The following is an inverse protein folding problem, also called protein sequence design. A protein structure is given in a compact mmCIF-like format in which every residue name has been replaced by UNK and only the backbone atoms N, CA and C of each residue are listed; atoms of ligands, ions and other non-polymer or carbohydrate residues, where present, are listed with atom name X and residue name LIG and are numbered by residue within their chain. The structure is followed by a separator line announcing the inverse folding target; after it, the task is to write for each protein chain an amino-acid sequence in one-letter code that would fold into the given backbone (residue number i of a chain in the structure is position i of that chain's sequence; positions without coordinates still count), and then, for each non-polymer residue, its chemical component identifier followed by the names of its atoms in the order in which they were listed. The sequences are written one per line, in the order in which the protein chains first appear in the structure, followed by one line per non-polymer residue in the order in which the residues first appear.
data_IF_384644714450
#
_entry.id   IF_384644714450
#
_cell.length_a   1.000
_cell.length_b   1.000
_cell.length_c   1.000
_cell.angle_alpha   90.00
_cell.angle_beta   90.00
_cell.angle_gamma   90.00
#
_symmetry.space_group_name_H-M   'P 1'
#
loop_
_entity.id
_entity.type
_entity.pdbx_description
1 polymer ?
#
# COMPACT_ATOMS: atom_id res chain seq x y z
N UNK A 1 1.52 -13.51 -26.02
CA UNK A 1 2.03 -14.72 -24.96
C UNK A 1 3.39 -14.16 -24.40
N UNK A 2 3.59 -13.87 -23.31
CA UNK A 2 4.56 -12.96 -22.88
C UNK A 2 5.55 -14.16 -22.50
N UNK A 3 6.67 -14.13 -22.37
CA UNK A 3 7.87 -15.17 -22.16
C UNK A 3 7.76 -15.39 -20.80
N UNK A 4 8.33 -16.83 -19.89
CA UNK A 4 8.05 -16.96 -18.79
C UNK A 4 9.66 -16.97 -18.39
N UNK A 5 9.87 -16.17 -17.10
CA UNK A 5 11.21 -15.95 -16.39
C UNK A 5 11.09 -17.19 -15.21
N UNK A 6 12.51 -17.64 -15.27
CA UNK A 6 12.42 -18.30 -13.89
C UNK A 6 13.00 -17.56 -12.98
N UNK A 7 13.00 -17.56 -12.03
CA UNK A 7 13.28 -16.58 -10.42
C UNK A 7 13.34 -16.79 -9.70
N UNK A 8 14.53 -16.56 -8.81
CA UNK A 8 15.04 -17.39 -7.57
C UNK A 8 14.82 -16.35 -6.61
N UNK A 9 13.95 -16.95 -5.37
CA UNK A 9 14.00 -16.12 -4.15
C UNK A 9 14.11 -16.50 -2.68
N UNK A 10 15.32 -15.89 -2.29
CA UNK A 10 15.17 -16.09 -1.11
C UNK A 10 14.03 -15.95 -0.21
N UNK A 11 13.44 -17.21 0.77
CA UNK A 11 12.51 -17.00 1.65
C UNK A 11 12.52 -17.29 2.92
N UNK A 12 12.05 -16.98 4.13
CA UNK A 12 12.00 -17.60 5.41
C UNK A 12 11.17 -19.16 5.10
N UNK A 13 11.96 -19.88 5.64
CA UNK A 13 11.19 -21.21 5.60
C UNK A 13 10.01 -21.92 6.44
N UNK A 14 10.02 -20.99 7.61
CA UNK A 14 8.76 -20.93 8.30
C UNK A 14 7.70 -20.55 7.25
N UNK A 15 8.00 -19.27 7.22
CA UNK A 15 6.86 -18.51 6.74
C UNK A 15 6.57 -18.88 5.30
N UNK A 16 7.46 -19.41 4.52
CA UNK A 16 7.13 -19.72 3.20
C UNK A 16 6.25 -21.34 3.34
N UNK A 17 6.35 -22.25 4.16
CA UNK A 17 5.84 -23.33 4.74
C UNK A 17 3.88 -22.96 4.85
N UNK A 18 3.71 -22.09 5.79
CA UNK A 18 3.07 -21.45 6.41
C UNK A 18 1.96 -20.66 5.60
N UNK A 19 2.52 -19.77 4.27
CA UNK A 19 1.87 -19.43 3.42
C UNK A 19 1.64 -20.25 2.73
N UNK A 20 2.02 -21.35 1.76
CA UNK A 20 1.59 -22.53 1.63
C UNK A 20 0.53 -23.06 1.56
N UNK A 21 0.25 -23.35 3.12
CA UNK A 21 -0.76 -23.97 3.60
C UNK A 21 -2.04 -23.33 3.20
N UNK A 22 -2.07 -22.51 3.45
CA UNK A 22 -3.23 -20.83 3.20
C UNK A 22 -3.40 -21.02 2.00
N UNK A 23 -2.61 -20.40 0.97
CA UNK A 23 -2.62 -21.06 -0.40
C UNK A 23 -3.59 -22.08 -0.73
N UNK A 24 -3.16 -23.24 -0.34
CA UNK A 24 -3.71 -24.56 -1.33
C UNK A 24 -5.31 -24.48 -0.66
N UNK A 25 -5.21 -24.16 0.56
CA UNK A 25 -6.75 -24.00 1.51
C UNK A 25 -7.63 -22.98 0.41
N UNK A 26 -6.87 -22.03 -0.51
CA UNK A 26 -7.80 -21.20 -1.54
C UNK A 26 -7.14 -21.81 -2.75
N UNK A 27 -6.90 -22.41 -2.84
CA UNK A 27 -6.72 -23.18 -4.56
C UNK A 27 -5.18 -23.15 -5.38
N UNK A 28 -4.67 -22.14 -4.74
CA UNK A 28 -3.57 -21.68 -5.17
C UNK A 28 -2.60 -22.06 -4.67
N UNK A 29 -1.19 -22.28 -6.09
CA UNK A 29 -0.17 -22.38 -5.78
C UNK A 29 0.88 -20.82 -5.35
N UNK A 30 2.21 -21.35 -4.75
CA UNK A 30 3.06 -19.98 -4.18
C UNK A 30 3.11 -18.98 -5.67
N UNK A 31 3.54 -19.60 -7.29
CA UNK A 31 3.70 -19.26 -8.20
C UNK A 31 2.57 -18.43 -8.52
N UNK A 32 1.03 -18.63 -8.54
CA UNK A 32 0.25 -18.32 -8.75
C UNK A 32 -0.07 -16.88 -8.33
N UNK A 33 0.13 -16.87 -6.44
CA UNK A 33 0.24 -16.00 -5.67
C UNK A 33 1.14 -14.98 -6.15
N UNK A 34 2.60 -15.37 -6.62
CA UNK A 34 3.41 -14.45 -6.65
C UNK A 34 2.92 -13.62 -8.09
N UNK A 35 2.66 -14.34 -9.00
CA UNK A 35 2.20 -13.59 -10.19
C UNK A 35 0.81 -12.63 -10.16
N UNK A 36 -0.07 -12.87 -9.28
CA UNK A 36 -0.73 -11.71 -8.71
C UNK A 36 -0.21 -10.47 -8.10
N UNK A 37 0.95 -10.99 -6.95
CA UNK A 37 1.37 -9.86 -6.53
C UNK A 37 1.82 -9.28 -7.29
N UNK A 38 3.10 -9.72 -8.27
CA UNK A 38 3.11 -8.86 -9.43
C UNK A 38 2.48 -7.85 -9.96
N UNK A 39 1.61 -8.75 -11.04
CA UNK A 39 0.27 -7.69 -11.25
C UNK A 39 -0.25 -6.41 -10.46
N UNK A 40 -0.72 -6.78 -8.97
CA UNK A 40 -0.84 -5.55 -8.23
C UNK A 40 0.38 -4.85 -8.25
N UNK A 41 1.57 -4.95 -8.18
CA UNK A 41 2.41 -3.86 -8.07
C UNK A 41 2.32 -3.11 -9.75
N UNK A 42 2.29 -3.87 -10.60
CA UNK A 42 2.11 -3.08 -11.97
C UNK A 42 0.91 -2.10 -11.96
N UNK A 43 -0.59 -3.04 -11.81
CA UNK A 43 -1.27 -1.89 -11.79
C UNK A 43 -1.38 -0.73 -10.22
N UNK A 44 -1.33 -0.45 -9.48
CA UNK A 44 -1.71 0.19 -8.33
C UNK A 44 0.07 1.38 -8.52
N UNK A 45 0.92 0.81 -9.48
CA UNK A 45 2.73 1.39 -9.47
C UNK A 45 2.91 1.80 -7.97
N UNK A 46 2.88 0.81 -7.31
CA UNK A 46 3.66 1.01 -5.76
C UNK A 46 3.03 -0.77 -5.52
N UNK A 47 3.15 -0.60 -4.08
CA UNK A 47 2.80 -1.76 -3.23
C UNK A 47 1.85 -2.47 -2.94
N UNK A 48 1.31 -2.83 -3.20
CA UNK A 48 -0.44 -3.67 -2.98
C UNK A 48 -0.71 -4.07 -1.33
N UNK A 49 0.19 -3.08 -1.02
CA UNK A 49 -0.54 -2.72 0.50
C UNK A 49 0.23 -1.81 1.07
N UNK A 50 -0.74 -1.34 2.43
CA UNK A 50 -0.12 0.17 3.11
C UNK A 50 1.02 -0.25 3.40
N UNK A 51 1.90 0.03 2.88
CA UNK A 51 3.42 0.28 3.22
C UNK A 51 2.95 1.04 4.99
N UNK A 52 2.79 0.54 5.87
CA UNK A 52 2.87 1.06 7.63
C UNK A 52 4.08 1.70 7.95
N UNK A 53 4.91 1.94 7.90
CA UNK A 53 6.00 2.66 8.76
C UNK A 53 5.05 4.21 8.95
N UNK A 54 4.66 4.15 9.96
CA UNK A 54 3.89 5.05 10.54
C UNK A 54 5.39 6.23 10.71
N UNK A 55 5.51 6.83 9.79
CA UNK A 55 6.23 8.48 9.70
C UNK A 55 5.83 9.04 10.72
N UNK A 56 6.46 9.47 11.90
CA UNK A 56 6.57 10.29 13.16
C UNK A 56 5.66 11.36 12.43
N UNK A 57 6.33 11.96 11.39
CA UNK A 57 5.36 12.98 10.76
C UNK A 57 3.70 13.30 10.73
N UNK A 58 3.12 11.77 10.21
CA UNK A 58 1.69 12.03 9.57
C UNK A 58 1.51 11.58 10.99
N UNK A 59 1.72 10.83 11.76
CA UNK A 59 1.10 10.73 13.39
C UNK A 59 1.16 11.58 14.26
N UNK A 60 2.14 12.33 13.62
CA UNK A 60 2.28 14.17 14.54
C UNK A 60 0.82 14.80 13.88
N UNK A 61 1.20 14.69 12.81
CA UNK A 61 0.02 15.71 12.05
C UNK A 61 -1.38 15.38 12.13
N UNK A 62 -1.48 14.20 12.20
CA UNK A 62 -2.93 13.66 12.61
C UNK A 62 -3.47 14.06 14.08
N UNK A 63 -2.36 13.92 15.11
CA UNK A 63 -2.59 14.14 16.62
C UNK A 63 -2.73 15.54 16.66
N UNK A 64 -2.18 16.86 15.89
CA UNK A 64 -2.05 17.99 16.01
C UNK A 64 -3.35 18.12 15.66
N UNK A 65 -3.82 17.55 14.42
CA UNK A 65 -5.08 18.07 13.80
C UNK A 65 -6.73 17.47 14.58
N UNK A 66 -6.37 16.57 15.21
CA UNK A 66 -7.60 16.21 16.58
C UNK A 66 -7.82 16.88 17.46
N UNK A 67 -5.84 17.83 17.75
CA UNK A 67 -6.16 18.64 19.02
C UNK A 67 -6.83 20.06 18.47
N UNK A 68 -6.97 20.51 17.33
CA UNK A 68 -7.95 21.95 16.59
C UNK A 68 -6.33 22.60 15.96
N UNK A 69 -5.00 22.28 16.09
CA UNK A 69 -3.94 22.92 15.59
C UNK A 69 -3.53 22.56 14.60
N UNK A 70 -3.53 23.70 13.76
CA UNK A 70 -2.42 23.36 12.22
C UNK A 70 -4.24 22.91 11.19
N UNK A 71 -5.59 23.54 11.44
CA UNK A 71 -6.30 23.54 10.62
C UNK A 71 -6.77 24.47 10.06
N UNK A 72 -7.13 24.73 8.66
CA UNK A 72 -7.98 25.72 7.73
C UNK A 72 -9.21 25.73 8.10
N UNK A 73 -9.69 26.73 8.32
CA UNK A 73 -11.29 26.65 8.59
C UNK A 73 -11.92 27.06 7.00
N UNK A 74 -12.47 26.26 6.41
CA UNK A 74 -13.25 26.60 5.13
C UNK A 74 -14.35 26.03 5.14
N UNK A 75 -15.29 27.82 4.65
CA UNK A 75 -16.70 27.55 5.04
C UNK A 75 -17.40 27.42 3.79
N UNK A 76 -17.01 26.83 2.44
CA UNK A 76 -17.71 26.49 1.52
C UNK A 76 -16.57 25.76 0.03
N UNK A 77 -17.11 24.82 -0.15
CA UNK A 77 -15.94 23.85 -1.39
C UNK A 77 -15.33 24.74 -2.19
N UNK A 78 -15.70 25.95 -2.60
CA UNK A 78 -15.20 26.44 -3.85
C UNK A 78 -13.78 27.60 -2.79
N UNK A 79 -14.11 27.71 -1.84
CA UNK A 79 -12.72 28.47 -0.83
C UNK A 79 -11.63 27.31 -0.96
N UNK A 80 -12.01 25.97 -0.38
CA UNK A 80 -11.19 24.90 -0.51
C UNK A 80 -10.09 24.54 -1.71
N UNK A 81 -10.80 24.58 -2.61
CA UNK A 81 -10.22 24.23 -4.35
C UNK A 81 -9.17 25.32 -4.55
N UNK A 82 -9.67 27.07 -4.32
CA UNK A 82 -8.49 28.23 -3.88
C UNK A 82 -6.99 28.00 -3.10
N UNK A 83 -7.63 27.05 -2.09
CA UNK A 83 -6.07 26.92 -1.21
C UNK A 83 -5.46 25.73 -1.61
N UNK A 84 -5.90 24.65 -2.38
CA UNK A 84 -5.61 23.28 -2.63
C UNK A 84 -4.61 23.66 -3.65
N UNK A 85 -4.95 24.89 -4.65
CA UNK A 85 -4.53 25.10 -5.88
C UNK A 85 -3.43 26.02 -5.78
N UNK A 86 -3.16 26.97 -4.61
CA UNK A 86 -1.98 27.67 -4.63
C UNK A 86 -0.69 27.20 -3.74
N UNK A 87 -0.93 25.92 -3.33
CA UNK A 87 0.17 24.85 -2.33
C UNK A 87 0.64 23.89 -3.18
N UNK A 88 0.52 24.07 -4.75
CA UNK A 88 0.82 23.39 -5.53
C UNK A 88 2.02 24.12 -6.56
#
# INVERSE_FOLDING_TARGET
MGAKIQTTLRVDEKNYKEAKEILERLGLNVSQAFNIFIAMIKEYKGIPFEVKIPNEETAKVIKEARRGKNLINVGNIKELEKIVKSNV
#
